data_IF_644678132910
#
_entry.id   IF_644678132910
#
_cell.length_a   1.000
_cell.length_b   1.000
_cell.length_c   1.000
_cell.angle_alpha   90.00
_cell.angle_beta   90.00
_cell.angle_gamma   90.00
#
_symmetry.space_group_name_H-M   'P 1'
#
loop_
_entity.id
_entity.type
_entity.pdbx_description
1 polymer ?
#
# COMPACT_ATOMS: atom_id res chain seq x y z
N UNK A 1 -6.21 -15.03 2.69
CA UNK A 1 -5.61 -14.80 3.72
C UNK A 1 -5.02 -13.45 3.22
N UNK A 2 -6.12 -12.48 3.90
CA UNK A 2 -5.70 -10.83 3.44
C UNK A 2 -4.62 -10.42 3.56
N UNK A 3 -3.88 -9.91 2.36
CA UNK A 3 -2.78 -8.90 2.78
C UNK A 3 -3.46 -7.52 3.12
N UNK A 4 -2.96 -7.16 4.23
CA UNK A 4 -3.24 -5.50 5.02
C UNK A 4 -2.03 -4.63 5.22
N UNK A 5 -2.08 -4.13 4.89
CA UNK A 5 -1.44 -2.58 5.04
C UNK A 5 -2.37 -0.96 5.84
N UNK A 6 -2.34 -1.11 7.21
CA UNK A 6 -2.92 -0.20 7.77
C UNK A 6 -1.89 0.52 8.47
N UNK A 7 -1.96 1.93 7.50
CA UNK A 7 -1.30 3.19 8.23
C UNK A 7 -2.00 3.91 9.22
N UNK A 8 -1.72 4.26 10.32
CA UNK A 8 -2.20 4.75 11.97
C UNK A 8 -1.00 5.80 12.03
N UNK A 9 -1.77 7.19 12.12
CA UNK A 9 -1.31 8.45 12.18
C UNK A 9 -1.35 9.49 13.38
N UNK A 10 -0.90 8.97 14.54
CA UNK A 10 -1.48 10.12 15.74
C UNK A 10 -1.24 11.83 15.33
N UNK A 11 -2.10 12.37 15.38
CA UNK A 11 -2.46 13.31 15.59
C UNK A 11 -4.04 14.11 15.49
N UNK A 12 -4.47 13.64 14.88
CA UNK A 12 -5.97 13.55 14.33
C UNK A 12 -6.29 11.96 14.10
N UNK A 13 -7.46 11.18 14.16
CA UNK A 13 -8.23 10.02 14.07
C UNK A 13 -8.25 10.02 12.39
N UNK A 14 -6.78 9.91 11.76
CA UNK A 14 -7.01 9.71 10.15
C UNK A 14 -6.80 8.16 10.15
N UNK A 15 -7.77 7.50 9.54
CA UNK A 15 -7.53 6.23 9.03
C UNK A 15 -7.56 5.58 7.59
N UNK A 16 -6.08 5.46 6.87
CA UNK A 16 -6.45 4.66 6.06
C UNK A 16 -6.57 3.20 5.82
N UNK A 17 -7.48 2.65 5.02
CA UNK A 17 -7.86 1.03 5.07
C UNK A 17 -7.22 1.35 3.33
N UNK A 18 -6.74 -0.30 3.19
CA UNK A 18 -5.91 -0.71 1.83
C UNK A 18 -6.50 -2.24 1.62
N UNK A 19 -6.99 -2.56 0.89
CA UNK A 19 -7.78 -3.66 0.36
C UNK A 19 -7.61 -3.74 -1.23
N UNK A 20 -8.01 -5.30 -1.07
CA UNK A 20 -8.16 -6.07 -2.37
C UNK A 20 -9.34 -6.86 -2.26
N UNK A 21 -9.59 -8.00 -1.61
CA UNK A 21 -10.61 -8.37 -1.38
C UNK A 21 -12.26 -7.55 -1.20
N UNK A 22 -12.23 -6.70 -0.06
CA UNK A 22 -13.36 -6.25 0.68
C UNK A 22 -13.64 -6.51 1.92
N UNK A 23 -12.86 -7.33 2.76
CA UNK A 23 -13.39 -7.69 3.95
C UNK A 23 -12.15 -7.35 4.84
N UNK A 24 -11.30 -6.65 4.01
CA UNK A 24 -9.87 -5.78 5.35
C UNK A 24 -10.33 -4.88 6.08
N UNK A 25 -9.61 -4.45 6.90
CA UNK A 25 -10.33 -3.36 7.94
C UNK A 25 -10.08 -1.85 7.33
N UNK A 26 -11.25 -0.80 7.32
CA UNK A 26 -11.68 -0.10 6.27
C UNK A 26 -12.30 -0.10 5.08
N UNK A 27 -12.25 -1.44 4.08
CA UNK A 27 -13.30 -1.65 3.62
C UNK A 27 -14.91 -1.46 3.99
N UNK A 28 -15.21 -1.36 5.01
CA UNK A 28 -16.59 -0.73 5.06
C UNK A 28 -17.38 0.60 3.92
N UNK A 29 -16.12 1.50 4.20
CA UNK A 29 -16.63 2.28 2.83
C UNK A 29 -16.71 2.23 1.53
N UNK A 30 -16.62 0.84 1.31
CA UNK A 30 -17.12 0.54 -0.08
C UNK A 30 -18.19 -0.85 0.24
N UNK A 31 -18.72 -0.90 0.95
CA UNK A 31 -19.41 -2.11 1.95
C UNK A 31 -20.71 -2.95 0.39
N UNK A 32 -21.10 -1.53 0.45
CA UNK A 32 -21.94 -1.70 -0.85
C UNK A 32 -21.84 -2.44 -2.43
N UNK A 33 -20.38 -1.95 -2.33
CA UNK A 33 -19.73 -2.03 -4.41
C UNK A 33 -19.14 -3.61 -3.76
N UNK A 34 -18.92 -4.03 -2.05
CA UNK A 34 -18.10 -5.64 -2.08
C UNK A 34 -19.96 -6.39 -1.94
N UNK A 35 -20.68 -6.13 -1.62
CA UNK A 35 -21.44 -6.95 -1.67
C UNK A 35 -22.05 -7.26 -3.35
N UNK A 36 -22.26 -5.80 -4.01
CA UNK A 36 -22.64 -6.22 -5.51
C UNK A 36 -22.02 -6.89 -6.21
N UNK A 37 -20.49 -6.40 -6.16
CA UNK A 37 -19.48 -7.03 -6.89
C UNK A 37 -18.59 -8.20 -6.89
N UNK A 38 -18.26 -8.43 -5.40
CA UNK A 38 -17.67 -9.65 -5.08
C UNK A 38 -18.45 -10.99 -4.80
N UNK A 39 -17.95 -12.15 -5.16
CA UNK A 39 -18.47 -13.22 -4.56
C UNK A 39 -18.45 -13.64 -3.30
N UNK A 40 -19.73 -13.97 -2.44
CA UNK A 40 -19.95 -14.10 -1.09
C UNK A 40 -20.17 -12.18 -0.37
N UNK A 41 -20.34 -11.28 -1.02
CA UNK A 41 -20.06 -10.30 -0.43
C UNK A 41 -21.14 -9.55 0.76
N UNK A 42 -22.31 -10.43 0.35
CA UNK A 42 -23.19 -9.96 1.44
C UNK A 42 -22.70 -10.45 2.79
N UNK A 43 -21.86 -11.80 2.58
CA UNK A 43 -21.20 -12.55 4.21
C UNK A 43 -19.98 -11.83 4.45
N UNK A 44 -18.99 -11.49 3.50
CA UNK A 44 -17.76 -11.05 4.05
C UNK A 44 -17.35 -9.20 3.62
N UNK A 45 -17.85 -8.60 3.60
CA UNK A 45 -18.25 -7.10 3.51
C UNK A 45 -17.55 -6.38 4.77
N UNK A 46 -16.76 -6.18 4.87
CA UNK A 46 -16.11 -5.32 6.01
C UNK A 46 -17.00 -4.35 6.64
N UNK A 47 -17.24 -4.52 7.77
CA UNK A 47 -18.25 -3.47 8.65
C UNK A 47 -17.82 -2.08 8.60
N UNK A 48 -16.40 -2.15 8.81
CA UNK A 48 -15.45 -1.64 9.50
C UNK A 48 -14.60 -0.09 8.69
N UNK A 49 -15.27 1.02 8.41
CA UNK A 49 -15.32 2.07 7.83
C UNK A 49 -13.87 3.00 8.12
N UNK A 50 -13.20 3.16 7.42
CA UNK A 50 -11.84 3.96 7.15
C UNK A 50 -12.01 5.53 6.65
N UNK A 51 -11.32 6.60 7.02
CA UNK A 51 -11.74 7.60 6.26
C UNK A 51 -11.30 7.58 4.90
N UNK A 52 -10.65 6.97 4.55
CA UNK A 52 -9.90 6.88 2.87
C UNK A 52 -9.85 5.43 2.94
N UNK A 53 -10.25 4.73 1.77
CA UNK A 53 -10.09 3.32 1.00
C UNK A 53 -9.31 3.35 0.16
N UNK A 54 -7.97 2.46 -0.06
CA UNK A 54 -7.67 2.43 -1.35
C UNK A 54 -7.83 1.02 -1.66
N UNK A 55 -8.35 0.59 -2.85
CA UNK A 55 -8.56 -0.59 -3.90
C UNK A 55 -7.53 -0.87 -4.67
N UNK A 56 -6.94 -1.86 -4.57
CA UNK A 56 -5.65 -2.53 -5.31
C UNK A 56 -6.19 -4.01 -5.33
N UNK A 57 -4.94 -4.48 -6.79
CA UNK A 57 -5.39 -5.70 -7.15
C UNK A 57 -4.45 -6.72 -6.27
N UNK A 58 -3.31 -6.19 -5.39
CA UNK A 58 -2.94 -6.49 -4.39
C UNK A 58 -2.91 -5.66 -3.51
N UNK A 59 -3.28 -5.69 -2.18
CA UNK A 59 -3.05 -4.66 -0.74
C UNK A 59 -1.25 -4.18 -0.97
N UNK A 60 -0.27 -5.33 -0.64
CA UNK A 60 1.18 -4.62 -1.08
C UNK A 60 1.10 -3.40 -2.41
N UNK A 61 0.63 -3.58 -3.45
CA UNK A 61 0.74 -2.62 -4.37
C UNK A 61 0.11 -1.68 -3.74
N UNK A 62 -0.98 -1.33 -3.24
CA UNK A 62 -1.68 -0.35 -2.91
C UNK A 62 -0.92 0.69 -1.42
N UNK A 63 -0.20 -0.08 -1.24
CA UNK A 63 0.63 -0.09 -0.25
C UNK A 63 1.97 0.88 -0.67
N UNK A 64 2.65 0.57 -1.50
CA UNK A 64 3.50 0.64 -2.44
C UNK A 64 3.22 1.93 -2.86
N UNK A 65 2.04 2.48 -3.71
CA UNK A 65 1.54 3.18 -4.36
C UNK A 65 1.30 4.52 -3.68
N UNK A 66 0.87 4.33 -2.11
CA UNK A 66 0.52 5.23 -1.20
C UNK A 66 2.19 6.07 -0.51
N UNK A 67 2.98 4.98 -0.86
CA UNK A 67 4.47 5.24 -0.01
C UNK A 67 5.24 6.05 -1.54
N UNK A 68 4.59 5.94 -2.43
CA UNK A 68 5.24 7.15 -3.71
C UNK A 68 5.00 7.97 -3.87
N UNK A 69 3.39 8.01 -3.74
CA UNK A 69 2.82 9.39 -3.97
C UNK A 69 3.14 10.63 -2.43
N UNK A 70 3.00 10.01 -1.38
CA UNK A 70 3.49 10.59 -0.47
C UNK A 70 5.18 10.78 -0.86
N UNK A 71 6.02 10.51 -1.08
CA UNK A 71 7.37 10.84 -1.59
C UNK A 71 7.47 11.88 -2.27
N UNK A 72 6.49 12.00 -3.40
CA UNK A 72 6.28 12.80 -4.41
C UNK A 72 5.98 14.04 -3.84
N UNK A 73 4.42 14.05 -3.03
CA UNK A 73 4.16 15.43 -2.92
C UNK A 73 4.92 15.66 -1.09
N UNK A 74 5.95 15.31 -0.96
CA UNK A 74 6.98 15.55 0.21
C UNK A 74 8.39 16.40 -0.63
N UNK A 75 8.44 15.74 -1.62
CA UNK A 75 9.79 16.10 -2.10
C UNK A 75 9.25 17.19 -3.80
N UNK A 76 7.95 17.61 -4.22
CA UNK A 76 7.53 18.72 -5.07
C UNK A 76 7.39 19.66 -4.31
N UNK A 77 8.24 20.75 -5.31
CA UNK A 77 8.40 22.26 -4.98
C UNK A 77 7.09 22.93 -4.60
N UNK A 78 6.21 22.27 -6.21
CA UNK A 78 4.96 23.30 -6.35
C UNK A 78 4.10 22.90 -5.05
N UNK A 79 3.68 22.01 -4.56
CA UNK A 79 3.35 21.46 -3.78
C UNK A 79 3.93 21.53 -2.36
N UNK A 80 5.03 21.84 -2.16
CA UNK A 80 5.62 22.33 -0.77
C UNK A 80 5.04 23.83 -0.42
N UNK A 81 5.61 24.64 -1.85
CA UNK A 81 4.61 26.46 -1.91
C UNK A 81 3.22 26.03 -1.55
N UNK A 82 2.62 25.26 -2.10
CA UNK A 82 1.36 25.49 -1.73
C UNK A 82 0.72 24.99 -0.19
N UNK A 83 1.34 24.42 0.13
CA UNK A 83 0.75 23.81 1.71
C UNK A 83 1.63 24.85 2.64
N UNK A 84 2.69 25.42 2.49
CA UNK A 84 3.10 26.55 2.92
C UNK A 84 2.57 28.03 2.62
N UNK A 85 1.16 27.95 1.74
CA UNK A 85 0.88 28.84 1.73
C UNK A 85 1.69 30.16 0.97
N UNK A 86 2.80 29.83 0.64
CA UNK A 86 4.27 30.55 -0.18
C UNK A 86 4.80 31.67 0.88
N UNK A 87 4.44 31.32 2.31
CA UNK A 87 5.35 31.88 3.28
C UNK A 87 6.36 30.56 3.94
N UNK A 88 7.51 31.77 4.69
CA UNK A 88 8.62 31.00 4.81
C UNK A 88 9.30 30.05 4.01
N UNK A 89 10.54 29.55 5.08
CA UNK A 89 11.72 28.82 3.73
C UNK A 89 10.75 27.43 3.11
N UNK A 90 11.15 26.86 2.13
CA UNK A 90 10.93 25.60 1.93
C UNK A 90 11.56 24.34 2.50
N UNK A 91 10.57 23.48 2.92
CA UNK A 91 10.70 22.48 3.59
C UNK A 91 11.91 21.01 3.01
N UNK A 92 12.26 21.63 2.41
CA UNK A 92 13.30 20.65 1.77
C UNK A 92 14.96 20.99 2.23
N UNK A 93 14.60 19.91 3.32
CA UNK A 93 16.15 19.91 3.57
C UNK A 93 16.31 18.92 5.25
N UNK A 94 14.95 18.93 5.81
CA UNK A 94 14.76 18.22 7.13
C UNK A 94 15.37 16.89 7.56
N UNK A 95 14.38 16.20 6.14
CA UNK A 95 14.76 14.67 6.60
C UNK A 95 15.67 14.02 5.14
N UNK A 96 16.67 13.36 5.48
CA UNK A 96 17.40 13.08 4.44
C UNK A 96 17.29 12.08 3.54
N UNK A 97 16.50 11.27 3.46
CA UNK A 97 16.27 10.07 2.71
C UNK A 97 14.80 9.80 2.46
N UNK A 98 13.63 10.54 1.75
CA UNK A 98 12.39 10.08 1.74
C UNK A 98 12.70 8.50 0.58
N UNK A 99 13.72 8.77 -0.15
CA UNK A 99 13.72 7.86 -1.53
C UNK A 99 14.02 6.46 -0.55
N UNK A 100 14.35 6.34 0.60
CA UNK A 100 15.13 4.93 1.42
C UNK A 100 13.02 4.65 2.27
N UNK A 101 12.62 5.08 1.80
CA UNK A 101 11.06 4.60 2.32
C UNK A 101 10.29 3.98 1.10
N UNK A 102 10.60 4.34 -0.01
CA UNK A 102 10.19 3.76 -1.33
C UNK A 102 10.29 2.43 -1.30
N UNK A 103 9.44 1.67 -2.23
CA UNK A 103 9.57 0.41 -2.36
C UNK A 103 10.72 -0.22 -3.27
N UNK A 104 11.97 -1.36 -3.17
CA UNK A 104 12.70 -1.95 -3.84
C UNK A 104 12.64 -3.52 -4.00
N UNK A 105 12.81 -3.98 -5.35
CA UNK A 105 12.68 -5.60 -5.26
C UNK A 105 13.86 -5.78 -4.19
N UNK A 106 14.64 -5.52 -3.85
CA UNK A 106 15.52 -6.22 -2.58
C UNK A 106 14.98 -6.32 -1.25
N UNK A 107 14.22 -5.59 -1.26
CA UNK A 107 13.10 -5.18 0.69
C UNK A 107 12.08 -6.08 0.75
N UNK A 108 11.59 -6.20 -0.37
CA UNK A 108 10.82 -7.12 -0.79
C UNK A 108 10.88 -8.28 -0.63
N UNK A 109 11.60 -9.36 -1.45
CA UNK A 109 12.48 -10.03 -1.01
C UNK A 109 12.92 -10.54 0.09
N UNK A 110 13.54 -10.13 0.69
CA UNK A 110 14.27 -9.92 1.88
C UNK A 110 12.97 -10.37 2.61
N UNK A 111 11.91 -9.18 2.77
CA UNK A 111 10.78 -9.33 3.99
C UNK A 111 9.70 -10.88 3.75
N UNK A 112 9.92 -11.25 2.24
CA UNK A 112 9.12 -12.55 1.37
C UNK A 112 10.15 -13.93 2.20
N UNK A 113 11.95 -13.84 1.99
CA UNK A 113 12.10 -14.40 2.97
C UNK A 113 11.97 -14.86 3.56
N UNK A 114 12.25 -13.64 4.82
CA UNK A 114 11.65 -13.96 6.14
C UNK A 114 10.58 -14.39 6.62
N UNK A 115 9.08 -14.16 5.85
CA UNK A 115 7.86 -14.85 6.23
C UNK A 115 8.00 -16.30 5.51
N UNK A 116 8.54 -16.49 4.65
CA UNK A 116 8.48 -17.88 4.56
C UNK A 116 9.57 -19.12 5.27
N UNK A 117 10.43 -17.94 5.88
CA UNK A 117 11.29 -19.05 7.41
C UNK A 117 10.58 -18.58 8.36
N UNK A 118 9.65 -17.76 8.54
CA UNK A 118 8.60 -18.20 9.71
C UNK A 118 7.31 -18.88 8.90
N UNK A 119 7.29 -19.37 7.99
CA UNK A 119 6.28 -20.76 7.25
C UNK A 119 4.70 -19.71 7.43
N UNK A 120 5.09 -18.69 7.28
CA UNK A 120 3.65 -17.48 6.27
C UNK A 120 3.44 -18.08 4.89
N UNK A 121 2.24 -18.54 4.53
CA UNK A 121 2.10 -18.28 3.74
C UNK A 121 1.11 -18.02 2.62
N UNK A 122 0.99 -18.09 1.67
CA UNK A 122 0.31 -17.29 0.14
C UNK A 122 -1.34 -17.46 0.84
N UNK A 123 -1.73 -16.05 0.43
CA UNK A 123 -3.12 -16.44 1.20
C UNK A 123 -4.04 -17.03 0.02
N UNK A 124 -4.27 -17.52 -0.57
CA UNK A 124 -4.54 -17.88 -2.21
C UNK A 124 -4.14 -19.35 -2.43
N UNK A 125 -3.21 -19.95 -2.51
CA UNK A 125 -2.55 -21.20 -2.96
C UNK A 125 -2.51 -21.79 -1.28
N UNK A 126 -1.85 -21.59 -0.39
CA UNK A 126 -1.26 -22.11 0.57
C UNK A 126 -0.03 -22.28 1.29
N UNK A 127 0.92 -22.00 0.10
CA UNK A 127 2.02 -21.84 -0.54
C UNK A 127 2.98 -21.46 0.19
N UNK A 128 4.39 -22.16 0.09
CA UNK A 128 5.12 -21.61 0.75
C UNK A 128 6.45 -20.73 -0.24
N UNK A 129 5.86 -20.66 -1.08
CA UNK A 129 6.57 -20.20 -2.45
C UNK A 129 6.64 -18.52 -2.62
N UNK A 130 7.14 -18.31 -3.24
CA UNK A 130 7.86 -16.83 -3.12
C UNK A 130 7.30 -16.13 -4.02
N UNK A 131 5.81 -16.05 -3.33
CA UNK A 131 4.59 -15.30 -4.19
C UNK A 131 3.78 -14.19 -3.55
N UNK A 132 3.03 -13.88 -3.80
CA UNK A 132 2.06 -12.92 -2.60
C UNK A 132 0.44 -12.89 -3.69
N UNK A 133 -0.58 -13.63 -3.17
CA UNK A 133 -1.89 -13.81 -3.49
C UNK A 133 -1.81 -14.41 -4.65
N UNK A 134 -1.47 -15.73 -5.20
CA UNK A 134 -0.99 -16.58 -6.21
C UNK A 134 -0.23 -16.03 -7.12
N UNK A 135 0.44 -15.01 -7.29
CA UNK A 135 1.50 -14.16 -8.52
C UNK A 135 2.47 -14.21 -7.68
N UNK A 136 3.68 -15.27 -8.61
CA UNK A 136 5.23 -15.16 -8.21
C UNK A 136 6.01 -13.56 -8.37
N UNK A 137 6.80 -13.60 -7.52
CA UNK A 137 6.99 -12.59 -6.91
C UNK A 137 8.64 -12.26 -8.14
N UNK A 138 9.36 -13.22 -8.27
CA UNK A 138 10.06 -12.04 -9.59
C UNK A 138 9.64 -11.97 -10.48
N UNK A 139 8.60 -12.41 -11.13
CA UNK A 139 7.88 -11.88 -12.80
C UNK A 139 7.04 -10.83 -12.72
N UNK A 140 6.25 -10.58 -11.60
CA UNK A 140 5.29 -9.45 -11.54
C UNK A 140 5.29 -8.96 -10.53
N UNK A 141 5.37 -9.08 -9.27
CA UNK A 141 6.06 -8.24 -8.17
C UNK A 141 7.10 -7.32 -8.28
N UNK A 142 8.08 -8.24 -8.73
CA UNK A 142 9.76 -7.49 -9.22
C UNK A 142 8.91 -6.21 -9.77
N UNK A 143 8.66 -6.62 -11.25
CA UNK A 143 8.64 -6.08 -12.47
C UNK A 143 7.45 -4.59 -12.26
N UNK A 144 6.52 -4.92 -10.91
CA UNK A 144 5.70 -3.83 -10.47
C UNK A 144 6.60 -3.05 -10.00
N UNK A 145 7.02 -3.32 -9.39
CA UNK A 145 7.58 -2.17 -8.16
C UNK A 145 8.77 -1.84 -8.74
N UNK A 146 9.71 -2.07 -9.71
CA UNK A 146 10.59 -1.32 -10.60
C UNK A 146 9.88 -0.24 -11.43
N UNK A 147 8.55 -0.77 -11.60
CA UNK A 147 8.02 0.17 -13.18
C UNK A 147 7.39 1.24 -12.06
N UNK A 148 6.84 1.01 -11.02
CA UNK A 148 5.95 2.37 -9.99
C UNK A 148 7.38 3.09 -9.63
N UNK A 149 8.56 2.42 -9.38
CA UNK A 149 9.59 3.14 -9.01
C UNK A 149 9.94 4.11 -9.79
N UNK A 150 10.26 4.03 -10.82
CA UNK A 150 10.97 4.06 -12.27
C UNK A 150 9.79 5.38 -12.49
N UNK A 151 8.52 5.28 -12.37
CA UNK A 151 7.36 6.09 -12.42
C UNK A 151 7.56 7.69 -11.35
N UNK A 152 7.80 6.80 -10.46
CA UNK A 152 7.77 7.76 -8.76
C UNK A 152 9.34 8.57 -8.99
N UNK A 153 10.54 8.44 -9.58
CA UNK A 153 11.60 9.23 -10.05
C UNK A 153 11.85 10.00 -10.88
N UNK A 154 10.83 9.96 -12.09
CA UNK A 154 11.05 10.86 -13.31
C UNK A 154 10.95 12.33 -12.69
#
# INVERSE_FOLDING_TARGET
>A
MCSMAIFQCNFFHFNLGIGDGGNELGMGKVKEATKKHIKNGDVIACDVEADFAVVAGVANWGGYAVACGLYILNTCEIHDRYVRKAIGYPRFSKYKNWASALPSVAKEENMLKILQRHCVRSGVTASLAMEVDGLPFFDIHSNLIERLREETLK
#
